data_IF_977053069468
#
_entry.id   IF_977053069468
#
_cell.length_a   1.000
_cell.length_b   1.000
_cell.length_c   1.000
_cell.angle_alpha   90.00
_cell.angle_beta   90.00
_cell.angle_gamma   90.00
#
_symmetry.space_group_name_H-M   'P 1'
#
loop_
_entity.id
_entity.type
_entity.pdbx_description
1 polymer ?
#
# COMPACT_ATOMS: atom_id res chain seq x y z
N UNK A 1 20.63 39.60 44.36
CA UNK A 1 21.69 40.50 43.47
C UNK A 1 20.78 41.13 42.32
N UNK A 2 20.34 42.56 42.47
CA UNK A 2 19.89 43.18 41.87
C UNK A 2 18.14 42.77 41.40
N UNK A 3 17.38 43.71 42.03
CA UNK A 3 16.82 45.06 42.38
C UNK A 3 16.79 45.39 40.83
N UNK A 4 15.39 46.03 40.52
CA UNK A 4 14.61 47.64 40.18
C UNK A 4 13.57 47.46 40.76
N UNK A 5 12.51 47.40 41.70
CA UNK A 5 12.64 49.15 41.62
C UNK A 5 12.10 50.12 40.79
N UNK A 6 10.96 50.31 41.35
CA UNK A 6 10.44 51.69 41.15
C UNK A 6 8.61 51.79 40.96
N UNK A 7 7.69 52.15 42.36
CA UNK A 7 7.60 53.28 42.51
C UNK A 7 6.09 53.42 42.07
N UNK A 8 4.99 53.66 42.47
CA UNK A 8 4.32 54.15 42.94
C UNK A 8 3.63 55.99 42.41
N UNK A 9 2.30 56.11 42.78
CA UNK A 9 1.43 57.09 42.82
C UNK A 9 0.24 56.66 43.01
N UNK A 10 -0.97 56.10 44.12
CA UNK A 10 -1.24 57.48 45.41
C UNK A 10 -1.75 58.52 44.63
N UNK A 11 -3.44 58.42 44.37
CA UNK A 11 -3.86 59.68 45.48
C UNK A 11 -5.61 59.12 45.05
N UNK A 12 -5.98 58.75 45.73
CA UNK A 12 -6.56 59.03 47.06
C UNK A 12 -8.18 60.45 46.68
N UNK A 13 -9.46 59.97 47.15
CA UNK A 13 -10.13 60.68 48.05
C UNK A 13 -11.63 60.19 48.39
N UNK A 14 -11.29 59.58 49.47
CA UNK A 14 -12.74 60.01 50.25
C UNK A 14 -13.88 59.76 50.20
N UNK A 15 -14.46 58.65 50.55
CA UNK A 15 -15.55 58.37 51.42
C UNK A 15 -16.55 59.62 51.95
N UNK A 16 -18.21 59.18 52.15
CA UNK A 16 -18.24 57.89 53.04
C UNK A 16 -19.66 57.54 53.55
N UNK A 17 -19.92 56.16 53.85
CA UNK A 17 -20.94 56.04 55.10
C UNK A 17 -21.90 56.49 54.82
N UNK A 18 -23.35 55.05 54.64
CA UNK A 18 -23.45 55.00 56.05
C UNK A 18 -25.00 53.61 55.74
N UNK A 19 -24.37 52.41 56.50
CA UNK A 19 -25.17 51.46 57.37
C UNK A 19 -26.95 51.01 57.69
N UNK A 20 -26.55 49.47 57.95
CA UNK A 20 -27.85 49.03 57.98
C UNK A 20 -29.07 48.91 57.01
N UNK A 21 -29.37 47.61 57.25
CA UNK A 21 -30.85 46.91 57.93
C UNK A 21 -30.45 45.29 57.16
N UNK A 22 -30.32 44.15 57.65
CA UNK A 22 -31.15 42.98 57.43
C UNK A 22 -32.62 42.82 57.52
N UNK A 23 -33.37 41.82 56.92
CA UNK A 23 -33.99 40.69 57.28
C UNK A 23 -33.81 39.24 56.89
N UNK A 24 -34.14 38.41 57.90
CA UNK A 24 -33.75 37.16 57.90
C UNK A 24 -34.89 36.10 56.80
N UNK A 25 -34.86 35.18 56.87
CA UNK A 25 -34.98 34.23 55.59
C UNK A 25 -36.41 34.37 55.41
N UNK A 26 -36.90 33.99 53.68
CA UNK A 26 -37.98 33.33 53.64
C UNK A 26 -37.42 32.00 52.66
N UNK A 27 -37.84 30.71 53.42
CA UNK A 27 -37.75 29.25 52.66
C UNK A 27 -38.76 29.27 51.54
N UNK A 28 -38.19 28.34 50.87
CA UNK A 28 -38.70 26.93 49.70
C UNK A 28 -39.67 27.18 48.61
N UNK A 29 -39.17 27.10 47.74
CA UNK A 29 -40.50 26.44 46.41
C UNK A 29 -39.92 25.49 45.63
N UNK A 30 -40.29 24.44 46.09
CA UNK A 30 -39.84 22.96 45.54
C UNK A 30 -40.42 23.52 44.16
N UNK A 31 -39.73 22.33 43.22
CA UNK A 31 -39.28 22.39 41.39
C UNK A 31 -41.10 21.56 41.27
N UNK A 32 -41.13 22.57 40.57
CA UNK A 32 -42.19 21.94 39.05
C UNK A 32 -41.36 22.01 37.68
N UNK A 33 -41.74 20.31 37.14
CA UNK A 33 -41.20 20.32 35.86
C UNK A 33 -40.90 21.25 34.72
N UNK A 34 -40.23 22.37 34.55
CA UNK A 34 -40.28 23.75 33.42
C UNK A 34 -40.55 22.46 32.21
N UNK A 35 -41.26 22.25 31.52
CA UNK A 35 -41.59 21.86 30.09
C UNK A 35 -40.83 23.10 28.90
N UNK A 36 -38.98 22.68 28.81
CA UNK A 36 -38.94 23.99 27.92
C UNK A 36 -39.97 24.03 26.71
N UNK A 37 -40.40 25.07 26.44
CA UNK A 37 -40.89 25.63 25.37
C UNK A 37 -39.94 26.62 24.77
N UNK A 38 -39.30 26.21 24.13
CA UNK A 38 -38.30 27.31 22.88
C UNK A 38 -39.76 28.58 22.77
N UNK A 39 -38.91 29.38 23.03
CA UNK A 39 -39.82 30.91 22.37
C UNK A 39 -39.68 31.08 20.88
N UNK A 40 -41.14 30.85 19.83
CA UNK A 40 -40.85 30.81 18.85
C UNK A 40 -40.26 31.63 18.01
N UNK A 41 -39.38 32.96 18.91
CA UNK A 41 -38.33 33.62 18.35
C UNK A 41 -36.95 32.77 18.38
N UNK A 42 -36.96 31.93 19.39
CA UNK A 42 -35.57 31.05 19.40
C UNK A 42 -35.61 30.02 18.61
N UNK A 43 -36.84 29.17 18.09
CA UNK A 43 -36.71 28.52 17.46
C UNK A 43 -36.55 28.72 15.78
N UNK A 44 -37.22 30.19 15.34
CA UNK A 44 -36.75 31.22 14.09
C UNK A 44 -35.58 31.05 13.64
N UNK A 45 -35.12 31.32 15.54
CA UNK A 45 -33.30 31.67 14.97
C UNK A 45 -32.41 30.46 14.35
N UNK A 46 -32.82 29.84 15.34
CA UNK A 46 -32.29 28.27 14.93
C UNK A 46 -32.44 27.77 13.60
N UNK A 47 -33.52 27.60 12.69
CA UNK A 47 -33.90 27.54 11.40
C UNK A 47 -33.18 28.58 10.57
N UNK A 48 -33.16 29.69 10.96
CA UNK A 48 -32.42 30.60 10.02
C UNK A 48 -30.88 30.26 10.02
N UNK A 49 -30.48 29.93 10.82
CA UNK A 49 -29.16 28.86 11.43
C UNK A 49 -29.01 28.16 10.06
N UNK A 50 -30.07 27.17 10.38
CA UNK A 50 -30.21 26.08 9.75
C UNK A 50 -30.23 26.17 8.22
N UNK A 51 -30.89 27.12 7.53
CA UNK A 51 -31.09 27.51 6.27
C UNK A 51 -29.87 28.32 6.02
N UNK A 52 -29.19 29.19 6.62
CA UNK A 52 -27.95 29.93 6.22
C UNK A 52 -26.82 28.84 5.77
N UNK A 53 -27.00 27.53 6.58
CA UNK A 53 -26.16 26.17 6.78
C UNK A 53 -26.07 25.42 5.76
N UNK A 54 -27.30 25.45 5.26
CA UNK A 54 -27.42 24.92 3.60
C UNK A 54 -27.00 25.57 3.04
N UNK A 55 -27.63 26.67 2.59
CA UNK A 55 -27.65 27.42 1.67
C UNK A 55 -25.95 27.69 1.28
N UNK A 56 -24.78 28.00 2.59
CA UNK A 56 -23.41 27.73 2.73
C UNK A 56 -23.08 26.67 2.09
N UNK A 57 -23.41 25.54 2.32
CA UNK A 57 -23.01 23.85 1.93
C UNK A 57 -23.72 24.17 0.14
N UNK A 58 -24.48 24.21 0.27
CA UNK A 58 -25.01 24.08 -1.56
C UNK A 58 -24.03 25.39 -2.21
N UNK A 59 -23.61 26.39 -1.92
CA UNK A 59 -22.89 27.62 -2.80
C UNK A 59 -21.21 26.52 -2.59
N UNK A 60 -20.65 26.02 -0.86
CA UNK A 60 -19.88 25.71 -1.54
C UNK A 60 -19.24 24.53 -2.22
N UNK A 61 -20.69 23.67 -2.37
CA UNK A 61 -20.83 22.55 -3.58
C UNK A 61 -20.88 22.71 -5.06
N UNK A 62 -21.61 23.94 -4.91
CA UNK A 62 -21.34 25.03 -6.68
C UNK A 62 -20.33 25.32 -6.88
N UNK A 63 -19.79 26.00 -5.69
CA UNK A 63 -18.52 26.54 -6.58
C UNK A 63 -17.56 25.34 -6.75
N UNK A 64 -17.16 24.50 -6.14
CA UNK A 64 -16.19 23.54 -6.51
C UNK A 64 -16.82 22.30 -7.92
N UNK A 65 -17.95 21.94 -7.70
CA UNK A 65 -18.50 21.02 -8.77
C UNK A 65 -18.15 21.56 -10.34
N UNK A 66 -18.18 23.34 -10.58
CA UNK A 66 -17.41 23.00 -11.93
C UNK A 66 -15.73 22.66 -11.81
N UNK A 67 -14.91 22.93 -10.94
CA UNK A 67 -13.81 22.41 -11.01
C UNK A 67 -13.41 20.69 -10.86
N UNK A 68 -14.14 20.09 -10.28
CA UNK A 68 -14.42 19.14 -10.41
C UNK A 68 -14.42 18.17 -11.58
N UNK A 69 -15.65 18.51 -12.36
CA UNK A 69 -16.36 18.38 -14.14
C UNK A 69 -15.46 18.53 -14.65
N UNK A 70 -14.29 19.66 -14.64
CA UNK A 70 -13.60 20.20 -15.74
C UNK A 70 -12.33 19.98 -15.48
N UNK A 71 -12.23 18.45 -14.72
CA UNK A 71 -10.91 17.68 -14.57
C UNK A 71 -11.52 16.57 -14.44
N UNK A 72 -11.93 16.17 -15.92
CA UNK A 72 -12.18 14.66 -16.49
C UNK A 72 -10.50 13.67 -15.55
N UNK A 73 -11.15 12.35 -15.41
CA UNK A 73 -10.33 11.62 -15.12
C UNK A 73 -9.94 11.04 -16.16
N UNK A 74 -8.54 11.27 -16.54
CA UNK A 74 -7.49 10.33 -17.62
C UNK A 74 -8.95 9.01 -17.80
N UNK A 75 -9.27 9.31 -19.45
CA UNK A 75 -9.79 8.29 -19.90
C UNK A 75 -8.79 7.40 -20.67
N UNK A 76 -7.24 7.57 -20.30
CA UNK A 76 -6.34 6.49 -20.77
C UNK A 76 -6.93 4.96 -19.76
N UNK A 77 -6.79 4.31 -20.40
CA UNK A 77 -6.36 2.82 -20.01
C UNK A 77 -4.87 3.22 -19.59
N UNK A 78 -4.62 3.27 -18.32
CA UNK A 78 -3.27 4.02 -17.15
C UNK A 78 -2.22 3.79 -18.45
N UNK A 79 -1.31 4.29 -18.83
CA UNK A 79 -0.15 4.12 -19.13
C UNK A 79 0.56 2.73 -19.00
N UNK A 80 0.46 1.87 -20.11
CA UNK A 80 0.83 0.51 -20.08
C UNK A 80 2.10 -0.02 -21.18
N UNK A 81 2.88 0.14 -20.29
CA UNK A 81 4.49 0.06 -20.82
C UNK A 81 4.53 -1.21 -21.90
N UNK A 82 4.50 -1.48 -23.04
CA UNK A 82 4.67 -2.17 -24.26
C UNK A 82 5.83 -2.68 -23.72
N UNK A 83 5.97 -3.68 -22.65
CA UNK A 83 7.08 -4.44 -22.49
C UNK A 83 6.97 -5.75 -23.27
N UNK A 84 8.29 -5.99 -24.28
CA UNK A 84 8.40 -7.31 -24.90
C UNK A 84 9.04 -8.27 -24.33
N UNK A 85 8.63 -8.68 -22.76
CA UNK A 85 9.25 -9.88 -21.89
C UNK A 85 10.80 -10.73 -22.80
N UNK A 86 10.18 -11.52 -23.83
CA UNK A 86 11.00 -12.48 -24.70
C UNK A 86 12.41 -11.59 -25.16
N UNK A 87 12.23 -10.09 -25.73
CA UNK A 87 13.05 -9.36 -26.23
C UNK A 87 14.46 -9.28 -24.88
N UNK A 88 13.31 -8.54 -23.98
CA UNK A 88 14.35 -8.68 -22.79
C UNK A 88 15.11 -9.84 -22.21
N UNK A 89 14.02 -11.13 -21.93
CA UNK A 89 15.31 -11.38 -21.28
C UNK A 89 16.35 -12.10 -22.61
N UNK A 90 16.44 -12.14 -23.75
CA UNK A 90 17.25 -12.49 -25.17
C UNK A 90 18.61 -11.81 -24.34
N UNK A 91 18.32 -10.55 -24.58
CA UNK A 91 19.07 -9.33 -24.03
C UNK A 91 20.28 -9.94 -23.04
N UNK A 92 19.23 -10.59 -22.06
CA UNK A 92 20.38 -10.56 -20.66
C UNK A 92 20.56 -12.06 -20.18
N UNK A 93 20.44 -12.56 -21.42
CA UNK A 93 20.77 -14.26 -21.39
C UNK A 93 22.13 -14.41 -21.21
N UNK A 94 22.76 -13.38 -21.91
CA UNK A 94 24.57 -13.49 -21.76
C UNK A 94 24.98 -13.22 -20.69
N UNK A 95 24.57 -11.89 -19.66
CA UNK A 95 24.89 -11.34 -18.30
C UNK A 95 24.64 -12.50 -17.49
N UNK A 96 23.25 -13.41 -17.98
CA UNK A 96 22.37 -14.11 -16.91
C UNK A 96 23.45 -15.36 -16.62
N UNK A 97 23.91 -15.99 -17.81
CA UNK A 97 25.01 -16.71 -17.67
C UNK A 97 23.82 -18.14 -17.90
N UNK A 98 22.57 -18.11 -18.07
CA UNK A 98 21.33 -18.77 -18.31
C UNK A 98 20.61 -17.78 -19.42
N UNK A 99 19.36 -18.96 -19.67
CA UNK A 99 18.35 -18.52 -20.55
C UNK A 99 16.98 -18.19 -19.67
N UNK A 100 16.46 -16.65 -19.40
CA UNK A 100 15.81 -16.35 -18.73
C UNK A 100 13.94 -16.77 -18.95
N UNK A 101 13.41 -17.15 -18.13
CA UNK A 101 12.16 -17.14 -18.06
C UNK A 101 11.36 -15.62 -18.91
N UNK A 102 10.49 -16.20 -20.25
CA UNK A 102 9.80 -15.18 -20.55
C UNK A 102 8.10 -15.76 -21.13
N UNK A 103 7.43 -15.99 -19.46
CA UNK A 103 6.09 -16.92 -19.93
C UNK A 103 5.34 -15.99 -20.64
N UNK A 104 4.49 -16.72 -21.85
CA UNK A 104 3.50 -16.34 -22.36
C UNK A 104 2.04 -16.67 -21.52
N UNK A 105 2.08 -15.69 -20.52
CA UNK A 105 0.74 -15.76 -19.71
C UNK A 105 -0.44 -15.42 -20.21
N UNK A 106 -0.51 -15.24 -21.52
CA UNK A 106 -2.00 -15.18 -22.13
C UNK A 106 -2.15 -13.43 -22.67
N UNK A 107 -2.79 -13.09 -22.84
CA UNK A 107 -3.33 -11.66 -23.27
C UNK A 107 -3.69 -10.92 -22.02
N UNK A 108 -4.41 -11.53 -20.86
CA UNK A 108 -4.61 -11.01 -19.79
C UNK A 108 -4.08 -10.44 -18.76
N UNK A 109 -2.48 -11.09 -18.74
CA UNK A 109 -1.31 -10.94 -17.84
C UNK A 109 -0.45 -9.79 -18.74
N UNK A 110 -0.29 -8.42 -17.95
CA UNK A 110 0.56 -7.84 -18.66
C UNK A 110 1.35 -7.71 -17.92
N UNK A 111 2.64 -7.50 -18.72
CA UNK A 111 3.80 -7.01 -18.04
C UNK A 111 4.33 -5.32 -17.88
N UNK A 112 4.57 -5.54 -16.25
CA UNK A 112 4.30 -3.99 -16.03
C UNK A 112 6.19 -3.49 -15.87
N UNK A 113 7.15 -4.42 -15.69
CA UNK A 113 8.22 -4.18 -16.65
C UNK A 113 9.32 -5.92 -16.33
N UNK A 114 10.43 -5.49 -16.92
CA UNK A 114 11.21 -6.59 -17.36
C UNK A 114 12.83 -6.38 -16.83
N UNK A 115 13.36 -7.23 -16.37
CA UNK A 115 14.46 -6.50 -15.97
C UNK A 115 15.96 -7.58 -15.57
N UNK A 116 17.15 -7.56 -16.26
CA UNK A 116 18.12 -7.95 -15.11
C UNK A 116 18.62 -7.00 -13.80
N UNK A 117 18.36 -7.93 -12.99
CA UNK A 117 18.94 -7.00 -11.83
C UNK A 117 20.05 -7.57 -11.34
N UNK A 118 21.52 -6.89 -11.33
CA UNK A 118 22.58 -7.10 -10.36
C UNK A 118 22.74 -7.29 -8.98
N UNK A 119 23.73 -8.04 -8.86
CA UNK A 119 23.90 -8.52 -7.64
C UNK A 119 24.02 -7.10 -6.60
N UNK A 120 22.91 -6.85 -5.65
CA UNK A 120 23.27 -5.78 -4.85
C UNK A 120 22.38 -5.96 -3.80
N UNK A 121 22.58 -5.94 -2.61
CA UNK A 121 22.04 -5.96 -1.38
C UNK A 121 22.37 -7.58 -0.66
N UNK A 122 21.76 -8.39 -1.12
CA UNK A 122 21.64 -9.56 -1.22
C UNK A 122 22.75 -10.77 -2.08
N UNK A 123 23.82 -9.98 -2.64
CA UNK A 123 24.66 -10.65 -3.61
C UNK A 123 24.14 -11.88 -4.76
N UNK A 124 23.05 -11.94 -4.67
CA UNK A 124 22.51 -12.72 -5.57
C UNK A 124 21.68 -11.55 -7.19
N UNK A 125 22.38 -11.92 -8.54
CA UNK A 125 21.87 -11.12 -9.95
C UNK A 125 20.44 -12.24 -9.82
N UNK A 126 19.69 -11.62 -10.61
CA UNK A 126 18.15 -12.14 -10.64
C UNK A 126 17.87 -11.28 -12.30
N UNK A 127 16.84 -12.50 -13.01
CA UNK A 127 15.50 -12.14 -13.84
C UNK A 127 14.81 -11.68 -13.10
N UNK A 128 13.98 -10.35 -13.29
CA UNK A 128 12.81 -10.02 -12.51
C UNK A 128 11.92 -9.37 -13.85
N UNK A 129 10.92 -9.99 -13.69
CA UNK A 129 9.35 -9.47 -14.42
C UNK A 129 8.44 -9.50 -13.64
N UNK A 130 7.78 -7.86 -13.58
CA UNK A 130 6.09 -7.70 -13.06
C UNK A 130 5.28 -8.08 -13.92
N UNK A 131 4.27 -8.85 -13.28
CA UNK A 131 2.94 -9.03 -13.98
C UNK A 131 1.67 -8.28 -13.58
N UNK A 132 1.24 -7.18 -13.82
CA UNK A 132 -0.49 -7.22 -13.48
C UNK A 132 -1.36 -8.46 -13.81
N UNK A 133 -1.99 -8.77 -12.78
CA UNK A 133 -3.24 -9.91 -13.07
C UNK A 133 -4.58 -9.62 -14.27
N UNK A 134 -5.18 -10.31 -14.33
CA UNK A 134 -6.76 -10.24 -14.99
C UNK A 134 -7.71 -9.29 -13.68
N UNK A 135 -7.17 -9.85 -12.80
CA UNK A 135 -8.19 -9.00 -11.65
C UNK A 135 -7.28 -7.69 -10.93
N UNK A 136 -6.52 -7.10 -11.52
CA UNK A 136 -5.65 -5.94 -11.63
C UNK A 136 -4.16 -6.03 -9.99
N UNK A 137 -4.01 -7.60 -10.10
CA UNK A 137 -3.18 -7.80 -8.75
C UNK A 137 -1.77 -7.55 -9.40
N UNK A 138 -1.06 -7.58 -8.52
CA UNK A 138 0.64 -7.60 -9.12
C UNK A 138 1.08 -9.45 -8.56
N UNK A 139 1.91 -9.70 -9.55
CA UNK A 139 2.88 -10.64 -8.88
C UNK A 139 4.43 -10.71 -9.90
N UNK A 140 5.09 -10.72 -8.86
CA UNK A 140 6.73 -10.62 -9.53
C UNK A 140 7.17 -11.94 -10.02
N UNK A 141 8.15 -11.89 -10.37
CA UNK A 141 9.05 -13.32 -11.13
C UNK A 141 10.39 -12.68 -10.69
N UNK A 142 10.86 -13.42 -9.87
CA UNK A 142 12.43 -13.49 -9.80
C UNK A 142 12.93 -14.74 -10.09
N UNK A 143 13.87 -14.56 -11.03
CA UNK A 143 14.63 -16.10 -11.33
C UNK A 143 15.79 -16.15 -11.44
N UNK A 144 16.93 -16.83 -10.50
CA UNK A 144 18.68 -17.24 -10.58
C UNK A 144 18.80 -18.69 -10.67
N UNK A 145 20.14 -18.45 -10.71
CA UNK A 145 20.82 -20.03 -11.30
C UNK A 145 21.80 -19.68 -9.68
N UNK A 146 22.21 -18.61 -9.02
CA UNK A 146 22.74 -18.54 -8.06
C UNK A 146 21.99 -18.26 -6.15
N UNK A 147 20.54 -19.06 -6.24
CA UNK A 147 19.83 -18.88 -5.01
C UNK A 147 20.79 -19.60 -3.96
N UNK A 148 20.54 -18.84 -2.81
CA UNK A 148 20.82 -19.07 -1.53
C UNK A 148 19.74 -18.84 -0.18
N UNK A 149 20.03 -19.80 0.67
CA UNK A 149 18.87 -19.47 2.10
C UNK A 149 18.48 -17.96 2.18
N UNK A 150 19.57 -17.22 2.49
CA UNK A 150 19.37 -15.64 2.91
C UNK A 150 18.24 -14.91 1.47
N UNK A 151 19.19 -15.05 0.66
CA UNK A 151 18.04 -14.64 -0.49
C UNK A 151 16.55 -15.06 -0.56
N UNK A 152 16.26 -16.48 -0.35
CA UNK A 152 15.57 -16.98 -0.42
C UNK A 152 14.24 -16.55 0.56
N UNK A 153 15.34 -16.53 1.86
CA UNK A 153 14.56 -15.97 3.30
C UNK A 153 13.75 -14.14 2.76
N UNK A 154 14.47 -13.36 2.31
CA UNK A 154 14.49 -12.53 1.79
C UNK A 154 13.01 -12.23 0.19
N UNK A 155 13.39 -13.07 -0.03
CA UNK A 155 12.21 -13.20 -1.39
C UNK A 155 10.84 -13.74 -1.10
N UNK A 156 11.03 -14.21 -0.35
CA UNK A 156 9.88 -14.98 0.72
C UNK A 156 9.39 -14.22 1.72
N UNK A 157 9.81 -12.72 2.36
CA UNK A 157 9.72 -11.72 3.39
C UNK A 157 9.70 -13.02 5.03
N UNK A 158 10.00 -13.90 4.69
CA UNK A 158 10.20 -15.14 6.09
C UNK A 158 9.11 -16.00 6.19
N UNK A 159 8.23 -15.63 4.98
CA UNK A 159 7.06 -16.54 5.50
C UNK A 159 7.58 -17.61 5.39
N UNK A 160 6.14 -18.50 6.06
CA UNK A 160 6.66 -19.99 6.80
C UNK A 160 6.09 -20.38 5.37
N UNK A 161 6.75 -21.98 5.24
CA UNK A 161 6.05 -22.86 4.16
C UNK A 161 4.62 -23.50 4.93
N UNK A 162 3.39 -23.11 3.74
CA UNK A 162 2.50 -23.88 4.59
C UNK A 162 2.01 -24.63 3.92
N UNK A 163 2.56 -25.14 2.14
CA UNK A 163 2.37 -26.51 1.64
C UNK A 163 3.24 -26.38 0.26
N UNK A 164 2.33 -27.37 -0.79
CA UNK A 164 2.78 -27.18 -1.84
C UNK A 164 1.64 -27.26 -3.02
N UNK A 165 1.68 -26.53 -4.20
CA UNK A 165 0.75 -26.60 -4.78
C UNK A 165 1.23 -26.95 -6.23
N UNK A 166 0.66 -27.84 -7.01
CA UNK A 166 0.89 -28.69 -8.35
C UNK A 166 0.80 -27.18 -9.38
N UNK A 167 1.16 -26.23 -10.49
CA UNK A 167 1.23 -26.18 -11.63
C UNK A 167 2.04 -26.19 -12.55
N UNK A 168 1.82 -26.37 -13.98
CA UNK A 168 2.57 -26.92 -15.38
C UNK A 168 2.88 -28.40 -14.87
N UNK A 169 1.94 -29.39 -13.93
CA UNK A 169 2.48 -30.16 -13.64
C UNK A 169 4.49 -30.58 -12.52
N UNK A 170 4.62 -29.14 -11.86
CA UNK A 170 5.27 -29.39 -11.11
C UNK A 170 5.17 -28.84 -9.78
N UNK A 171 5.21 -29.03 -8.68
CA UNK A 171 5.25 -28.72 -7.21
C UNK A 171 5.68 -27.56 -7.06
N UNK A 172 5.14 -26.58 -7.16
CA UNK A 172 5.86 -25.20 -5.93
C UNK A 172 5.66 -25.00 -4.59
N UNK A 173 6.71 -24.79 -3.97
CA UNK A 173 6.01 -24.56 -2.32
C UNK A 173 5.72 -23.29 -2.33
N UNK A 174 4.63 -23.14 -1.29
CA UNK A 174 3.73 -22.41 -0.58
C UNK A 174 4.30 -21.62 0.06
N UNK A 175 4.57 -20.61 0.37
CA UNK A 175 4.91 -19.38 1.28
C UNK A 175 3.83 -18.27 1.72
N UNK A 176 3.38 -18.66 2.86
CA UNK A 176 1.65 -17.65 3.01
C UNK A 176 2.07 -17.54 4.73
N UNK A 177 1.82 -16.28 5.19
CA UNK A 177 1.67 -15.50 6.38
C UNK A 177 0.20 -15.73 6.67
N UNK A 178 -0.69 -15.59 5.60
CA UNK A 178 -2.12 -15.84 5.99
C UNK A 178 -2.84 -14.39 5.74
N UNK A 179 -1.39 -13.13 5.79
CA UNK A 179 -2.07 -11.55 5.68
C UNK A 179 -0.96 -11.74 4.95
N UNK A 180 -1.37 -11.04 3.73
CA UNK A 180 -0.82 -10.08 2.65
C UNK A 180 -0.39 -11.03 1.52
N UNK A 181 1.02 -10.35 0.77
CA UNK A 181 1.45 -11.02 0.07
C UNK A 181 1.62 -12.73 0.37
N UNK A 182 1.72 -13.58 -0.83
CA UNK A 182 2.22 -14.77 -1.32
C UNK A 182 3.14 -15.25 -1.76
N UNK A 183 3.81 -16.36 -1.65
CA UNK A 183 5.15 -16.42 -2.73
C UNK A 183 4.76 -17.85 -3.49
N UNK A 184 4.97 -18.46 -4.42
CA UNK A 184 5.53 -20.17 -4.84
C UNK A 184 6.63 -19.95 -5.51
N UNK A 185 7.70 -20.80 -4.45
CA UNK A 185 8.78 -21.18 -4.85
C UNK A 185 9.14 -22.47 -5.62
N UNK A 186 9.74 -22.36 -6.84
CA UNK A 186 10.48 -23.64 -7.91
C UNK A 186 11.90 -23.60 -7.76
N UNK A 187 12.13 -24.66 -7.71
CA UNK A 187 13.69 -25.18 -7.88
C UNK A 187 13.90 -26.21 -9.04
N UNK A 188 14.30 -25.69 -9.81
CA UNK A 188 14.44 -26.44 -11.06
C UNK A 188 15.55 -26.40 -12.27
N UNK A 189 15.84 -27.39 -13.25
CA UNK A 189 16.87 -27.24 -14.28
C UNK A 189 17.98 -26.07 -14.20
N UNK A 190 18.62 -26.28 -12.49
CA UNK A 190 19.84 -25.46 -11.66
C UNK A 190 19.09 -23.92 -11.60
N UNK A 191 18.15 -23.70 -11.94
CA UNK A 191 17.50 -22.34 -11.47
C UNK A 191 16.12 -22.64 -10.55
N UNK A 192 16.30 -21.19 -9.50
CA UNK A 192 15.60 -20.96 -8.92
C UNK A 192 14.71 -20.01 -9.07
N UNK A 193 12.95 -20.60 -8.89
CA UNK A 193 12.09 -19.16 -9.88
C UNK A 193 11.38 -18.76 -7.90
N UNK A 194 11.18 -17.68 -8.02
CA UNK A 194 10.00 -17.41 -6.96
C UNK A 194 8.91 -15.97 -7.94
N UNK A 195 7.70 -16.92 -7.41
CA UNK A 195 6.92 -16.03 -7.70
C UNK A 195 6.02 -15.06 -6.35
N UNK A 196 6.13 -13.92 -6.23
CA UNK A 196 5.86 -13.03 -4.94
C UNK A 196 4.76 -11.72 -5.46
N UNK A 197 4.01 -12.00 -5.14
CA UNK A 197 2.76 -10.38 -4.81
C UNK A 197 1.13 -11.08 -3.83
N UNK A 198 0.43 -10.56 -4.71
CA UNK A 198 -0.91 -9.89 -3.41
C UNK A 198 -2.28 -10.67 -4.43
N UNK A 199 -1.49 -11.37 -5.35
CA UNK A 199 -2.84 -11.99 -6.80
C UNK A 199 -3.50 -13.59 -5.73
N UNK A 200 -4.29 -13.77 -5.52
CA UNK A 200 -5.32 -15.29 -5.79
C UNK A 200 -4.23 -16.13 -6.05
N UNK A 201 -4.35 -17.40 -5.06
CA UNK A 201 -3.51 -18.80 -5.99
C UNK A 201 -4.09 -19.16 -7.28
N UNK A 202 -5.04 -19.21 -7.93
CA UNK A 202 -5.71 -19.14 -9.16
C UNK A 202 -4.45 -18.87 -10.58
N UNK A 203 -4.87 -17.11 -10.21
CA UNK A 203 -3.62 -16.57 -10.56
C UNK A 203 -2.58 -17.02 -10.86
N UNK A 204 -1.43 -17.13 -9.40
CA UNK A 204 -0.35 -17.67 -9.46
C UNK A 204 0.01 -18.82 -9.99
N UNK A 205 -1.18 -19.98 -10.39
CA UNK A 205 -1.03 -21.05 -10.68
C UNK A 205 -0.95 -21.33 -12.42
N UNK A 206 -1.68 -20.18 -12.99
CA UNK A 206 -1.54 -19.49 -14.42
C UNK A 206 -0.35 -19.23 -14.89
N UNK A 207 0.11 -17.96 -14.34
CA UNK A 207 1.31 -17.43 -14.34
C UNK A 207 2.72 -18.62 -13.66
N UNK A 208 2.63 -19.61 -12.88
CA UNK A 208 3.10 -20.68 -12.36
C UNK A 208 3.22 -21.82 -13.63
N UNK A 209 2.27 -22.17 -14.40
CA UNK A 209 2.34 -23.33 -15.29
C UNK A 209 2.65 -22.78 -16.51
N UNK A 210 2.64 -21.15 -17.26
CA UNK A 210 3.38 -20.51 -18.16
C UNK A 210 5.07 -20.59 -18.06
N UNK A 211 5.21 -20.34 -16.58
CA UNK A 211 6.56 -20.46 -16.25
C UNK A 211 7.41 -21.67 -16.48
N UNK A 212 6.40 -22.84 -16.04
CA UNK A 212 7.21 -24.03 -16.39
C UNK A 212 7.19 -24.28 -17.71
N UNK A 213 5.85 -23.84 -18.80
CA UNK A 213 5.95 -24.22 -19.85
C UNK A 213 7.65 -23.47 -20.43
N UNK A 214 7.73 -22.51 -20.24
CA UNK A 214 9.02 -21.80 -20.47
C UNK A 214 9.97 -22.18 -20.34
N UNK A 215 10.15 -22.74 -19.11
CA UNK A 215 11.60 -23.38 -18.41
C UNK A 215 11.74 -24.74 -19.23
N UNK A 216 10.87 -25.64 -19.88
CA UNK A 216 11.14 -26.80 -20.46
C UNK A 216 11.08 -26.19 -21.80
N UNK A 217 11.22 -25.25 -22.60
CA UNK A 217 11.16 -24.73 -23.70
C UNK A 217 12.99 -24.44 -23.71
N UNK A 218 13.35 -23.96 -22.44
CA UNK A 218 14.96 -23.46 -22.41
C UNK A 218 15.41 -24.56 -22.24
N UNK A 219 17.07 -24.14 -22.64
CA UNK A 219 18.30 -25.18 -22.30
C UNK A 219 18.26 -25.14 -20.45
N UNK A 220 18.54 -26.62 -19.97
CA UNK A 220 18.78 -26.78 -18.66
C UNK A 220 19.99 -26.03 -18.69
N UNK A 221 20.16 -24.95 -17.24
CA UNK A 221 21.51 -24.02 -16.79
C UNK A 221 22.41 -25.26 -16.46
N UNK A 222 23.17 -25.65 -17.39
CA UNK A 222 24.77 -26.30 -16.87
C UNK A 222 25.27 -25.70 -16.08
N UNK A 223 25.64 -26.25 -14.97
CA UNK A 223 27.01 -25.79 -14.28
C UNK A 223 28.06 -26.78 -14.99
N UNK A 224 28.75 -26.02 -15.61
CA UNK A 224 30.06 -26.59 -16.02
C UNK A 224 30.78 -27.29 -15.29
N UNK A 225 31.00 -28.43 -15.24
CA UNK A 225 31.74 -29.08 -13.63
C UNK A 225 33.37 -28.28 -13.63
N UNK A 226 34.22 -27.49 -12.76
CA UNK A 226 34.99 -27.25 -13.08
C UNK A 226 36.43 -28.12 -13.43
N UNK A 227 36.82 -28.02 -14.71
CA UNK A 227 38.08 -28.95 -14.86
C UNK A 227 38.93 -29.27 -13.76
N UNK A 228 39.12 -30.56 -13.61
CA UNK A 228 39.66 -31.35 -12.66
C UNK A 228 41.32 -30.55 -12.95
N UNK A 229 42.40 -30.60 -11.71
CA UNK A 229 43.35 -30.14 -11.99
C UNK A 229 44.25 -31.65 -12.34
N UNK A 230 44.92 -31.24 -13.68
CA UNK A 230 45.65 -32.70 -14.20
C UNK A 230 46.85 -32.80 -12.85
N UNK A 231 47.28 -34.00 -13.30
CA UNK A 231 47.89 -34.99 -12.07
C UNK A 231 49.47 -34.13 -12.11
#
# INVERSE_FOLDING_TARGET
>A
MGDYRRVSDMQDQSAPSSRVQAPAPSSSSAGQPVKPVIPAAAAKRANASVIGMIIALLVSVAAFLPIVLMNPSPKSDGFRPNINVSAVAGNAAGVAGFTPVAPAAGDTFHPNYARWAAASGTGVAAWEVGYVTPKEKFIGLTQTSKANPSWLVQQTKSAPVTGTRNAGGKEWELHDTGKGEKSMVLAYRGSTVVLAGDANLEEFAVLATAVVKSLESNPAVTVSPSASPAP
#
